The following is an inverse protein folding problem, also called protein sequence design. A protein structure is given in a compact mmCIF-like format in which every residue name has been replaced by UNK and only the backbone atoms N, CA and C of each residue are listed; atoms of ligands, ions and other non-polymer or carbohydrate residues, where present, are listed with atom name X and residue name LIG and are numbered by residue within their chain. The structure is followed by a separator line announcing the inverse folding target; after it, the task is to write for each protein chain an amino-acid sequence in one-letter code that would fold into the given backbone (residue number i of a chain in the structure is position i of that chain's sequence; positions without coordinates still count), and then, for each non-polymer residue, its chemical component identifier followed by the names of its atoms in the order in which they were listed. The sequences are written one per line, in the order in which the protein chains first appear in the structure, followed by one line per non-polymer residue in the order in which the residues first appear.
data_IF_490573457187
#
_entry.id   IF_490573457187
#
_cell.length_a   1.000
_cell.length_b   1.000
_cell.length_c   1.000
_cell.angle_alpha   90.00
_cell.angle_beta   90.00
_cell.angle_gamma   90.00
#
_symmetry.space_group_name_H-M   'P 1'
#
loop_
_entity.id
_entity.type
_entity.pdbx_description
1 polymer ?
#
# COMPACT_ATOMS: atom_id res chain seq x y z
N UNK A 1 37.54 -20.43 14.08
CA UNK A 1 37.13 -18.96 13.41
C UNK A 1 35.81 -18.42 13.75
N UNK A 2 35.42 -17.56 14.63
CA UNK A 2 34.07 -17.29 14.59
C UNK A 2 33.76 -15.66 14.00
N UNK A 3 33.11 -16.19 12.67
CA UNK A 3 32.70 -14.68 12.28
C UNK A 3 32.19 -13.97 12.90
N UNK A 4 32.46 -12.83 13.69
CA UNK A 4 32.15 -11.66 14.04
C UNK A 4 30.90 -11.50 12.83
N UNK A 5 29.64 -11.58 13.35
CA UNK A 5 28.56 -10.86 12.48
C UNK A 5 28.29 -9.74 12.92
N UNK A 6 28.81 -8.79 12.46
CA UNK A 6 28.57 -7.39 12.40
C UNK A 6 26.94 -6.89 13.56
N UNK A 7 26.79 -5.88 14.74
CA UNK A 7 25.70 -6.57 15.06
C UNK A 7 24.86 -5.53 14.44
N UNK A 8 23.55 -6.41 14.89
CA UNK A 8 22.30 -5.89 13.77
C UNK A 8 22.03 -4.46 13.44
N UNK A 9 22.69 -3.31 14.46
CA UNK A 9 22.73 -2.06 14.19
C UNK A 9 23.15 -1.43 13.26
N UNK A 10 24.13 -1.72 12.75
CA UNK A 10 25.18 -1.26 11.34
C UNK A 10 24.99 -1.56 10.18
N UNK A 11 24.19 -2.03 10.20
CA UNK A 11 23.49 -2.82 8.66
C UNK A 11 22.15 -2.00 8.53
N UNK A 12 21.58 -1.10 7.30
CA UNK A 12 20.61 -0.17 7.29
C UNK A 12 19.16 -1.17 6.61
N UNK A 13 18.21 -0.88 7.04
CA UNK A 13 16.87 -1.41 7.11
C UNK A 13 16.77 -2.33 5.51
N UNK A 14 16.99 -1.01 4.94
CA UNK A 14 16.90 -1.28 3.27
C UNK A 14 17.37 -2.63 2.76
N UNK A 15 18.38 -3.09 3.53
CA UNK A 15 19.40 -4.25 2.76
C UNK A 15 18.09 -5.80 3.31
N UNK A 16 17.56 -5.75 4.29
CA UNK A 16 17.09 -6.84 4.72
C UNK A 16 15.92 -7.35 3.61
N UNK A 17 15.60 -8.77 3.22
CA UNK A 17 14.31 -8.82 2.83
C UNK A 17 13.28 -8.37 3.37
N UNK A 18 12.42 -8.09 2.56
CA UNK A 18 11.02 -6.87 2.96
C UNK A 18 10.04 -7.80 2.37
N UNK A 19 8.57 -8.14 3.31
CA UNK A 19 7.56 -8.59 2.34
C UNK A 19 6.76 -7.48 1.68
N UNK A 20 6.27 -8.40 0.32
CA UNK A 20 5.61 -7.47 -0.28
C UNK A 20 4.82 -8.29 -0.84
N UNK A 21 3.15 -8.12 -1.20
CA UNK A 21 2.19 -8.77 -1.57
C UNK A 21 2.38 -8.49 -3.55
N UNK A 22 2.71 -9.33 -3.96
CA UNK A 22 3.30 -9.44 -5.27
C UNK A 22 2.54 -10.17 -6.13
N UNK A 23 1.66 -10.03 -6.89
CA UNK A 23 1.28 -11.20 -7.61
C UNK A 23 1.98 -11.95 -8.78
N UNK A 24 2.60 -11.71 -8.64
CA UNK A 24 3.63 -12.48 -9.69
C UNK A 24 4.85 -13.35 -8.87
N UNK A 25 5.23 -13.24 -7.59
CA UNK A 25 5.57 -13.73 -6.80
C UNK A 25 4.80 -13.99 -5.88
N UNK A 26 3.68 -15.38 -5.81
CA UNK A 26 2.84 -15.81 -5.03
C UNK A 26 3.45 -16.29 -3.59
N UNK A 27 4.75 -16.43 -3.67
CA UNK A 27 5.35 -16.85 -2.61
C UNK A 27 6.32 -15.84 -1.98
N UNK A 28 6.38 -14.98 -0.94
CA UNK A 28 6.99 -13.96 -1.04
C UNK A 28 8.46 -14.87 0.19
N UNK A 29 9.50 -14.10 0.01
CA UNK A 29 10.74 -14.59 1.21
C UNK A 29 10.63 -14.87 2.47
N UNK A 30 9.56 -14.25 2.98
CA UNK A 30 9.53 -13.56 4.40
C UNK A 30 8.21 -13.77 4.69
N UNK A 31 7.77 -14.16 5.54
CA UNK A 31 6.20 -14.26 6.27
C UNK A 31 5.99 -12.62 6.71
N UNK A 32 4.33 -12.67 6.46
CA UNK A 32 4.28 -10.88 6.88
C UNK A 32 3.97 -10.75 8.56
N UNK A 33 4.26 -11.52 9.07
CA UNK A 33 4.16 -11.72 10.96
C UNK A 33 5.76 -12.24 10.99
N UNK A 34 6.65 -11.33 11.65
CA UNK A 34 8.08 -11.91 11.72
C UNK A 34 8.14 -12.53 13.71
N UNK A 35 6.95 -11.41 14.29
CA UNK A 35 6.65 -11.98 15.63
C UNK A 35 5.52 -12.29 15.60
N UNK A 36 5.25 -13.96 16.59
CA UNK A 36 4.11 -14.34 16.16
C UNK A 36 3.34 -14.76 18.19
N UNK A 37 2.45 -14.34 18.34
CA UNK A 37 2.02 -14.31 19.61
C UNK A 37 1.99 -16.14 20.21
N UNK A 38 1.50 -16.00 21.62
CA UNK A 38 1.91 -17.28 21.88
C UNK A 38 0.90 -18.19 21.36
N UNK A 39 -0.08 -17.64 20.73
CA UNK A 39 -1.45 -18.49 20.65
C UNK A 39 -1.05 -18.90 19.14
N UNK A 40 -0.77 -17.96 18.47
CA UNK A 40 0.05 -18.24 16.79
C UNK A 40 0.61 -19.79 16.81
N UNK A 41 2.19 -19.16 18.03
CA UNK A 41 3.05 -20.08 18.02
C UNK A 41 2.16 -21.61 18.21
N UNK A 42 1.71 -22.12 19.31
CA UNK A 42 0.93 -23.23 19.49
C UNK A 42 0.10 -23.36 18.04
N UNK A 43 -0.76 -22.83 17.11
CA UNK A 43 -1.40 -22.78 16.22
C UNK A 43 -0.40 -23.19 14.91
N UNK A 44 1.27 -22.54 15.32
CA UNK A 44 2.33 -23.35 14.31
C UNK A 44 2.66 -24.64 14.70
N UNK A 45 3.08 -24.54 15.78
CA UNK A 45 2.86 -26.60 16.40
C UNK A 45 2.13 -27.60 15.54
N UNK A 46 1.04 -26.64 15.69
CA UNK A 46 -0.46 -27.79 15.64
C UNK A 46 -0.48 -27.76 14.25
N UNK A 47 -0.23 -26.88 13.20
CA UNK A 47 0.48 -27.02 11.67
C UNK A 47 0.94 -27.80 10.98
N UNK A 48 2.14 -28.43 11.88
CA UNK A 48 2.73 -29.53 11.77
C UNK A 48 2.42 -31.32 11.42
N UNK A 49 1.16 -31.17 12.72
CA UNK A 49 -0.30 -32.21 12.54
C UNK A 49 -0.88 -32.40 11.59
N UNK A 50 -1.74 -33.32 11.49
CA UNK A 50 -2.78 -33.64 10.00
C UNK A 50 -3.57 -31.86 10.15
N UNK A 51 -3.57 -31.57 8.98
CA UNK A 51 -4.34 -30.53 8.75
C UNK A 51 -6.25 -31.07 8.79
N UNK A 52 -6.28 -32.09 8.78
CA UNK A 52 -7.87 -32.37 8.43
C UNK A 52 -8.69 -32.12 10.32
N UNK A 53 -7.67 -31.98 11.18
CA UNK A 53 -7.67 -31.51 12.56
C UNK A 53 -7.66 -29.98 12.74
N UNK A 54 -7.41 -29.38 12.09
CA UNK A 54 -7.34 -28.02 11.67
C UNK A 54 -8.95 -27.30 11.17
N UNK A 55 -9.27 -26.17 12.12
CA UNK A 55 -10.72 -25.90 12.18
C UNK A 55 -10.87 -24.94 10.52
N UNK A 56 -11.67 -24.25 10.30
CA UNK A 56 -11.47 -23.46 9.08
C UNK A 56 -11.25 -22.24 9.20
N UNK A 57 -11.01 -21.80 10.64
CA UNK A 57 -10.92 -20.70 11.51
C UNK A 57 -9.24 -20.35 11.76
N UNK A 58 -8.71 -21.88 12.04
CA UNK A 58 -7.26 -21.81 12.80
C UNK A 58 -6.34 -21.82 10.94
N UNK A 59 -7.00 -22.43 9.67
CA UNK A 59 -6.02 -22.24 8.64
C UNK A 59 -6.53 -21.18 8.32
N UNK A 60 -7.10 -19.93 8.51
CA UNK A 60 -7.55 -18.59 7.95
C UNK A 60 -6.11 -17.69 8.99
N UNK A 61 -6.26 -18.29 9.86
CA UNK A 61 -5.55 -17.62 10.67
C UNK A 61 -3.91 -18.03 10.51
N UNK A 62 -3.36 -19.08 9.99
CA UNK A 62 -2.60 -19.81 9.39
C UNK A 62 -2.21 -19.10 8.29
N UNK A 63 -3.13 -18.51 7.40
CA UNK A 63 -2.96 -17.96 5.90
C UNK A 63 -2.65 -16.43 6.52
N UNK A 64 -3.25 -15.93 7.50
CA UNK A 64 -2.88 -14.42 7.76
C UNK A 64 -1.65 -14.18 8.12
N UNK A 65 -0.47 -15.70 9.06
CA UNK A 65 0.75 -15.41 9.78
C UNK A 65 1.15 -15.03 8.51
N UNK A 66 1.26 -16.18 7.49
CA UNK A 66 2.06 -16.09 6.33
C UNK A 66 1.96 -14.56 5.19
N UNK A 67 0.49 -14.95 4.77
CA UNK A 67 0.02 -13.42 3.87
C UNK A 67 -0.41 -12.66 4.71
N UNK A 68 -0.65 -10.96 4.62
CA UNK A 68 -1.35 -10.13 4.78
C UNK A 68 -2.38 -10.09 3.97
N UNK A 69 -2.38 -9.90 2.44
CA UNK A 69 -3.59 -9.76 1.94
C UNK A 69 -4.27 -11.23 0.58
N UNK A 70 -5.26 -11.77 0.49
CA UNK A 70 -5.81 -12.58 -0.40
C UNK A 70 -5.69 -11.53 -1.68
N UNK A 71 -5.35 -12.95 -2.68
CA UNK A 71 -5.29 -12.51 -4.01
C UNK A 71 -6.60 -11.83 -4.99
N UNK A 72 -7.54 -11.81 -4.28
CA UNK A 72 -8.85 -11.06 -4.31
C UNK A 72 -9.09 -9.90 -4.25
N UNK A 73 -7.72 -9.43 -2.75
CA UNK A 73 -8.16 -8.50 -1.90
C UNK A 73 -6.92 -7.74 -2.88
N UNK A 74 -5.80 -8.34 -3.49
CA UNK A 74 -5.07 -7.39 -4.53
C UNK A 74 -5.26 -7.45 -5.50
N UNK A 75 -6.11 -7.85 -6.12
CA UNK A 75 -6.64 -7.45 -7.64
C UNK A 75 -8.34 -6.82 -7.23
N UNK A 76 -8.29 -6.01 -6.26
CA UNK A 76 -9.36 -5.50 -6.01
C UNK A 76 -9.27 -4.01 -7.20
N UNK A 77 -10.28 -3.88 -8.18
CA UNK A 77 -10.27 -2.79 -8.49
C UNK A 77 -10.58 -1.19 -7.93
N UNK A 78 -9.22 0.01 -8.07
CA UNK A 78 -9.67 1.11 -7.34
C UNK A 78 -10.40 1.78 -8.09
N UNK A 79 -11.24 2.97 -7.75
CA UNK A 79 -12.02 3.90 -8.47
C UNK A 79 -11.35 5.87 -8.31
N UNK A 80 -9.98 5.41 -8.04
CA UNK A 80 -9.14 6.36 -7.61
C UNK A 80 -8.78 7.10 -9.44
N UNK A 81 -9.20 6.52 -10.09
CA UNK A 81 -9.62 7.14 -11.64
C UNK A 81 -10.95 8.47 -11.60
N UNK A 82 -11.76 8.30 -10.92
CA UNK A 82 -13.00 9.15 -10.87
C UNK A 82 -12.06 10.36 -10.12
N UNK A 83 -11.49 10.42 -9.31
CA UNK A 83 -10.97 11.40 -8.10
C UNK A 83 -9.71 11.98 -8.82
N UNK A 84 -9.15 11.21 -10.31
CA UNK A 84 -8.40 12.19 -10.53
C UNK A 84 -8.91 13.23 -12.04
N UNK A 85 -9.65 11.97 -12.47
CA UNK A 85 -10.66 12.73 -13.88
C UNK A 85 -11.07 14.27 -13.25
N UNK A 86 -11.81 13.87 -12.10
CA UNK A 86 -12.62 15.00 -11.31
C UNK A 86 -12.27 16.36 -11.11
N UNK A 87 -10.47 15.80 -10.51
CA UNK A 87 -9.42 17.18 -10.39
C UNK A 87 -9.18 17.49 -11.59
N UNK A 88 -8.63 16.80 -12.54
CA UNK A 88 -8.13 17.75 -13.83
C UNK A 88 -9.73 18.40 -14.59
N UNK A 89 -10.80 18.14 -14.30
CA UNK A 89 -12.33 19.05 -14.54
C UNK A 89 -12.09 20.04 -13.82
N UNK A 90 -11.97 19.77 -12.70
CA UNK A 90 -11.66 20.94 -12.11
C UNK A 90 -10.94 22.65 -11.82
N UNK A 91 -9.57 22.26 -12.51
CA UNK A 91 -8.54 22.85 -12.68
C UNK A 91 -9.09 23.21 -13.73
N UNK A 92 -9.00 22.41 -15.11
CA UNK A 92 -9.87 23.19 -16.13
C UNK A 92 -10.84 23.99 -16.20
N UNK A 93 -11.86 23.68 -15.51
CA UNK A 93 -12.82 24.52 -15.84
C UNK A 93 -12.51 25.82 -14.73
N UNK A 94 -11.92 25.66 -13.54
CA UNK A 94 -11.42 27.06 -13.03
C UNK A 94 -10.65 28.10 -13.51
N UNK A 95 -9.52 27.44 -14.30
CA UNK A 95 -8.71 28.03 -15.09
C UNK A 95 -9.58 29.09 -16.18
N UNK A 96 -10.96 28.30 -16.99
CA UNK A 96 -11.58 28.96 -17.84
C UNK A 96 -12.39 29.96 -17.42
N UNK A 97 -12.79 29.92 -15.67
CA UNK A 97 -13.45 30.51 -15.54
C UNK A 97 -12.56 32.12 -15.37
N UNK A 98 -10.97 31.91 -14.48
CA UNK A 98 -10.12 32.78 -14.61
C UNK A 98 -9.79 33.77 -15.95
N UNK A 99 -9.72 32.89 -16.91
CA UNK A 99 -9.55 33.40 -18.20
C UNK A 99 -10.55 33.91 -18.57
N UNK A 100 -11.56 33.87 -18.80
CA UNK A 100 -12.88 34.54 -18.83
C UNK A 100 -13.26 36.07 -18.17
N UNK A 101 -12.58 35.69 -16.54
CA UNK A 101 -12.86 37.03 -15.76
C UNK A 101 -11.67 37.95 -16.11
N UNK A 102 -10.37 37.59 -16.85
CA UNK A 102 -9.94 38.55 -17.12
C UNK A 102 -9.44 39.29 -18.88
N UNK A 103 -10.86 38.19 -19.44
CA UNK A 103 -11.03 39.03 -20.34
C UNK A 103 -12.01 39.87 -20.27
N UNK A 104 -13.17 39.95 -19.07
CA UNK A 104 -13.97 40.99 -19.07
C UNK A 104 -13.37 42.22 -18.26
N UNK A 105 -12.70 41.64 -17.55
CA UNK A 105 -12.25 43.26 -16.59
C UNK A 105 -10.78 43.29 -16.93
N UNK A 106 -10.01 42.52 -18.18
CA UNK A 106 -8.39 43.47 -18.36
C UNK A 106 -8.61 44.46 -18.96
N UNK A 107 -9.43 44.67 -20.15
CA UNK A 107 -9.96 46.14 -21.13
C UNK A 107 -9.68 47.41 -19.86
N UNK A 108 -10.80 47.16 -18.71
CA UNK A 108 -11.18 48.27 -17.97
C UNK A 108 -10.45 48.55 -16.98
N UNK A 109 -9.28 47.43 -16.41
CA UNK A 109 -8.03 47.93 -15.68
C UNK A 109 -6.83 48.49 -16.72
N UNK A 110 -6.78 48.49 -17.58
CA UNK A 110 -6.04 49.23 -18.43
C UNK A 110 -6.57 50.16 -18.49
N UNK A 111 -7.50 51.17 -19.15
CA UNK A 111 -8.39 52.03 -18.71
C UNK A 111 -8.21 52.74 -17.34
N UNK A 112 -8.41 52.34 -16.54
CA UNK A 112 -8.21 52.88 -15.02
C UNK A 112 -6.70 53.24 -14.74
N UNK A 113 -5.90 52.25 -15.32
CA UNK A 113 -4.31 52.62 -15.28
C UNK A 113 -3.65 53.71 -16.34
N UNK A 114 -4.54 53.98 -16.93
CA UNK A 114 -3.94 55.10 -18.00
C UNK A 114 -4.30 56.77 -17.42
N UNK A 115 -5.53 56.64 -16.58
CA UNK A 115 -5.80 57.95 -15.80
C UNK A 115 -4.84 58.12 -14.13
#
# INVERSE_FOLDING_TARGET
MALCLPSLDVIPAFTFPTYHDLRHVPLPDIPFRAALTSQETALKEKEKGPWKQLSPEEKKSLYHIMFNQTYAEMNKPNQEWKTVLGGVFFFVGFTGIVMWWQRVHGEDMVEWASV
#
